data_IF_930348128927
#
_entry.id   IF_930348128927
#
_cell.length_a   1.000
_cell.length_b   1.000
_cell.length_c   1.000
_cell.angle_alpha   90.00
_cell.angle_beta   90.00
_cell.angle_gamma   90.00
#
_symmetry.space_group_name_H-M   'P 1'
#
loop_
_entity.id
_entity.type
_entity.pdbx_description
1 polymer ?
#
# COMPACT_ATOMS: atom_id res chain seq x y z
N UNK A 1 21.49 -20.96 -0.61
CA UNK A 1 22.52 -20.53 0.23
C UNK A 1 21.93 -19.64 1.47
N UNK A 2 21.36 -19.95 2.51
CA UNK A 2 20.66 -19.25 3.29
C UNK A 2 21.62 -18.30 4.13
N UNK A 3 21.05 -17.00 4.09
CA UNK A 3 21.66 -15.87 5.07
C UNK A 3 20.79 -15.59 6.51
N UNK A 4 20.16 -16.00 6.64
CA UNK A 4 19.61 -15.59 8.04
C UNK A 4 18.25 -16.16 8.26
N UNK A 5 17.98 -16.73 9.97
CA UNK A 5 16.62 -16.62 10.33
C UNK A 5 16.33 -16.01 11.27
N UNK A 6 15.22 -16.12 11.09
CA UNK A 6 13.91 -15.13 12.23
C UNK A 6 12.94 -15.54 12.64
N UNK A 7 13.36 -16.76 13.85
CA UNK A 7 12.29 -17.34 13.86
C UNK A 7 11.65 -18.82 13.17
N UNK A 8 10.83 -18.62 12.20
CA UNK A 8 10.32 -19.12 11.32
C UNK A 8 10.82 -19.15 10.32
N UNK A 9 11.11 -17.85 10.19
CA UNK A 9 11.43 -17.24 8.86
C UNK A 9 12.91 -17.19 8.26
N UNK A 10 12.92 -17.75 7.29
CA UNK A 10 14.57 -18.15 6.26
C UNK A 10 14.38 -17.68 5.08
N UNK A 11 15.37 -16.78 5.84
CA UNK A 11 15.74 -15.43 4.51
C UNK A 11 16.84 -16.05 3.11
N UNK A 12 16.23 -16.43 2.36
CA UNK A 12 17.37 -16.96 1.48
C UNK A 12 18.15 -15.86 0.69
N UNK A 13 19.35 -15.52 -0.02
CA UNK A 13 20.09 -15.14 -0.85
C UNK A 13 18.99 -14.73 -2.23
N UNK A 14 18.16 -15.74 -2.22
CA UNK A 14 17.16 -15.88 -3.72
C UNK A 14 15.80 -14.88 -3.34
N UNK A 15 15.76 -15.05 -1.61
CA UNK A 15 14.69 -14.04 -1.42
C UNK A 15 14.80 -12.38 -1.17
N UNK A 16 16.31 -12.43 -1.35
CA UNK A 16 16.78 -11.14 -0.84
C UNK A 16 16.96 -10.13 -2.20
N UNK A 17 17.34 -11.19 -3.62
CA UNK A 17 17.02 -10.76 -5.13
C UNK A 17 15.75 -10.45 -5.47
N UNK A 18 15.03 -11.33 -5.18
CA UNK A 18 13.58 -11.47 -5.44
C UNK A 18 13.28 -10.12 -4.98
N UNK A 19 13.12 -10.01 -3.51
CA UNK A 19 12.38 -8.33 -2.84
C UNK A 19 13.17 -7.17 -3.40
N UNK A 20 14.41 -7.27 -3.80
CA UNK A 20 15.28 -6.61 -4.66
C UNK A 20 14.37 -5.72 -6.10
N UNK A 21 14.29 -6.74 -6.83
CA UNK A 21 13.69 -6.80 -7.98
C UNK A 21 12.70 -6.43 -8.13
N UNK A 22 11.57 -6.86 -7.51
CA UNK A 22 10.18 -6.53 -7.09
C UNK A 22 10.28 -5.21 -6.46
N UNK A 23 10.74 -4.63 -5.38
CA UNK A 23 10.77 -3.32 -5.00
C UNK A 23 11.93 -2.26 -6.12
N UNK A 24 12.42 -2.88 -6.60
CA UNK A 24 12.73 -1.78 -8.05
C UNK A 24 11.69 -1.85 -9.22
N UNK A 25 10.83 -2.75 -9.49
CA UNK A 25 9.69 -2.47 -10.23
C UNK A 25 8.87 -1.42 -9.53
N UNK A 26 8.41 -1.31 -8.41
CA UNK A 26 7.38 -0.86 -7.91
C UNK A 26 8.06 0.95 -7.54
N UNK A 27 9.44 0.74 -7.61
CA UNK A 27 9.95 2.03 -7.45
C UNK A 27 9.62 2.74 -8.86
N UNK A 28 9.99 1.88 -9.94
CA UNK A 28 10.34 2.55 -11.41
C UNK A 28 8.30 3.24 -11.49
N UNK A 29 7.55 2.56 -11.20
CA UNK A 29 6.29 2.10 -11.62
C UNK A 29 5.62 3.48 -10.68
N UNK A 30 6.31 3.93 -9.54
CA UNK A 30 6.04 5.03 -8.58
C UNK A 30 6.66 5.92 -9.34
N UNK A 31 7.68 6.28 -9.90
CA UNK A 31 8.71 7.10 -10.30
C UNK A 31 7.76 7.77 -11.70
N UNK A 32 6.66 7.00 -12.61
CA UNK A 32 6.39 7.09 -14.16
C UNK A 32 5.13 7.94 -13.17
N UNK A 33 4.28 7.94 -11.87
CA UNK A 33 3.19 8.69 -11.61
C UNK A 33 3.55 10.05 -10.51
N UNK A 34 4.95 9.73 -9.97
CA UNK A 34 5.14 10.57 -9.33
C UNK A 34 5.44 12.23 -10.07
N UNK A 35 4.78 13.02 -9.05
CA UNK A 35 4.65 14.65 -9.89
C UNK A 35 3.72 14.76 -11.13
N UNK A 36 2.59 13.69 -11.41
CA UNK A 36 1.73 13.40 -12.48
C UNK A 36 0.03 13.97 -11.66
N UNK A 37 -0.37 14.01 -12.62
CA UNK A 37 -2.24 14.32 -11.89
C UNK A 37 -2.47 13.53 -11.62
N UNK A 38 -2.48 12.43 -12.29
CA UNK A 38 -3.07 10.94 -12.11
C UNK A 38 -2.25 10.37 -10.59
N UNK A 39 -0.88 10.43 -10.43
CA UNK A 39 -0.53 10.10 -9.09
C UNK A 39 -1.31 10.56 -7.75
N UNK A 40 -1.51 11.96 -8.53
CA UNK A 40 -2.15 12.78 -6.72
C UNK A 40 -3.57 12.38 -6.84
N UNK A 41 -4.24 12.43 -8.62
CA UNK A 41 -5.65 11.65 -7.70
C UNK A 41 -5.86 10.04 -7.10
N UNK A 42 -4.69 9.26 -8.04
CA UNK A 42 -4.58 8.06 -7.34
C UNK A 42 -4.29 7.54 -5.77
N UNK A 43 -3.86 8.86 -5.53
CA UNK A 43 -3.55 8.60 -4.11
C UNK A 43 -4.23 9.13 -2.92
N UNK A 44 -4.96 10.24 -3.39
CA UNK A 44 -6.33 10.69 -2.80
C UNK A 44 -7.38 10.10 -2.69
N UNK A 45 -7.68 8.85 -3.90
CA UNK A 45 -8.67 7.66 -3.96
C UNK A 45 -8.26 6.97 -2.58
N UNK A 46 -6.81 6.60 -2.80
CA UNK A 46 -6.63 5.63 -1.68
C UNK A 46 -6.68 5.98 -0.42
N UNK A 47 -6.73 7.72 -0.05
CA UNK A 47 -6.79 7.84 1.26
C UNK A 47 -8.01 8.30 1.55
N UNK A 48 -9.18 8.23 0.36
CA UNK A 48 -10.51 8.16 0.51
C UNK A 48 -10.85 7.14 1.10
N UNK A 49 -10.52 6.35 0.54
CA UNK A 49 -10.98 4.39 0.86
C UNK A 49 -10.56 4.21 1.67
N UNK A 50 -9.29 4.48 2.16
CA UNK A 50 -8.57 3.66 3.76
C UNK A 50 -9.69 4.97 4.89
N UNK A 51 -10.09 5.96 4.68
CA UNK A 51 -10.98 6.57 5.54
C UNK A 51 -11.88 6.37 5.66
N UNK A 52 -13.10 5.86 4.49
CA UNK A 52 -14.28 5.45 4.30
C UNK A 52 -14.11 3.96 5.07
N UNK A 53 -13.00 3.24 4.77
CA UNK A 53 -13.07 1.75 6.31
C UNK A 53 -13.25 2.06 7.30
N UNK A 54 -11.80 3.28 7.44
CA UNK A 54 -11.89 3.40 9.68
C UNK A 54 -13.28 4.22 9.75
N UNK A 55 -13.91 4.90 8.80
CA UNK A 55 -15.31 5.80 9.19
C UNK A 55 -16.55 4.34 9.62
N UNK A 56 -16.48 3.71 8.66
CA UNK A 56 -17.46 2.32 8.75
C UNK A 56 -17.03 1.48 10.53
N UNK A 57 -15.75 1.30 10.17
CA UNK A 57 -14.95 0.76 11.09
C UNK A 57 -15.23 1.08 12.93
N UNK A 58 -15.36 2.33 12.95
CA UNK A 58 -15.93 2.77 13.98
C UNK A 58 -17.30 3.32 14.06
N UNK A 59 -18.05 3.29 13.37
CA UNK A 59 -19.72 3.10 13.19
C UNK A 59 -20.02 4.61 12.80
N UNK A 60 -19.23 5.06 12.50
CA UNK A 60 -19.53 6.56 11.52
C UNK A 60 -19.51 6.30 10.30
N UNK A 61 -21.03 5.45 9.92
CA UNK A 61 -21.70 5.54 8.92
C UNK A 61 -22.24 7.09 8.38
N UNK A 62 -22.08 6.87 7.05
CA UNK A 62 -22.45 8.62 6.62
C UNK A 62 -23.69 8.63 7.27
N UNK A 63 -24.25 8.73 8.67
CA UNK A 63 -25.43 8.85 9.21
C UNK A 63 -26.59 10.07 9.30
N UNK A 64 -25.36 10.83 8.83
CA UNK A 64 -26.39 12.07 8.61
C UNK A 64 -27.34 12.49 7.16
N UNK A 65 -26.51 11.76 5.84
CA UNK A 65 -27.31 11.96 4.94
C UNK A 65 -28.92 10.77 4.87
N UNK A 66 -28.72 10.64 6.18
CA UNK A 66 -30.23 9.65 6.59
C UNK A 66 -31.37 10.23 7.11
N UNK A 67 -31.05 11.54 7.78
CA UNK A 67 -31.62 11.96 9.07
C UNK A 67 -32.14 13.43 8.79
N UNK A 68 -31.42 13.97 7.49
CA UNK A 68 -32.55 15.09 6.75
C UNK A 68 -32.87 14.91 5.57
#
# INVERSE_FOLDING_TARGET
>A
MVLFQIGFLTVTLIDVVDLLLVSWIFYRVYMYFKGTRAGQMLAGMIFLMLASFLFNAFGLSASSWLVN
#
